data_IF_537687439639
#
_entry.id   IF_537687439639
#
_cell.length_a   1.000
_cell.length_b   1.000
_cell.length_c   1.000
_cell.angle_alpha   90.00
_cell.angle_beta   90.00
_cell.angle_gamma   90.00
#
_symmetry.space_group_name_H-M   'P 1'
#
loop_
_entity.id
_entity.type
_entity.pdbx_description
1 polymer ?
#
# COMPACT_ATOMS: atom_id res chain seq x y z
N UNK A 1 7.39 5.87 -2.67
CA UNK A 1 5.82 5.15 -1.64
C UNK A 1 6.14 4.47 -0.20
N UNK A 2 7.57 4.32 -0.15
CA UNK A 2 7.59 3.63 1.47
C UNK A 2 7.03 4.59 2.57
N UNK A 3 6.74 3.52 3.63
CA UNK A 3 6.14 3.89 4.51
C UNK A 3 4.33 4.78 4.51
N UNK A 4 4.04 4.83 3.25
CA UNK A 4 2.91 5.28 3.25
C UNK A 4 2.03 4.16 2.54
N UNK A 5 0.55 4.45 3.29
CA UNK A 5 -0.54 4.07 3.17
C UNK A 5 -1.31 4.03 2.12
N UNK A 6 -1.87 2.85 1.07
CA UNK A 6 -2.50 2.62 0.40
C UNK A 6 -3.86 2.17 0.92
N UNK A 7 -5.20 2.88 0.42
CA UNK A 7 -6.43 2.21 0.46
C UNK A 7 -6.95 1.42 -1.20
N UNK A 8 -7.33 0.00 -1.12
CA UNK A 8 -7.19 -0.32 -2.23
C UNK A 8 -8.74 -0.72 -1.81
N UNK A 9 -9.74 -0.87 -2.50
CA UNK A 9 -11.28 -1.41 -1.92
C UNK A 9 -11.54 -1.51 -0.60
N UNK A 10 -11.40 -0.93 0.18
CA UNK A 10 -11.41 -0.63 1.41
C UNK A 10 -10.17 -1.72 2.31
N UNK A 11 -9.14 -2.14 1.73
CA UNK A 11 -8.13 -2.40 2.29
C UNK A 11 -6.60 -1.73 2.38
N UNK A 12 -6.84 -1.72 3.83
CA UNK A 12 -5.21 -0.55 4.26
C UNK A 12 -4.06 -1.17 3.98
N UNK A 13 -3.40 -1.05 2.78
CA UNK A 13 -1.74 -1.38 2.72
C UNK A 13 -0.66 -0.56 2.72
N UNK A 14 0.22 -0.80 3.68
CA UNK A 14 1.23 -0.29 4.32
C UNK A 14 2.66 -0.53 3.04
N UNK A 15 3.08 0.26 2.16
CA UNK A 15 3.95 -0.19 1.90
C UNK A 15 5.68 0.11 2.81
N UNK A 16 5.95 -1.51 2.88
CA UNK A 16 7.36 -1.65 3.98
C UNK A 16 8.57 -1.33 2.98
N UNK A 17 9.13 -1.91 2.19
CA UNK A 17 10.04 -2.05 1.25
C UNK A 17 9.79 -1.90 -0.49
N UNK A 18 10.99 -1.12 -0.63
CA UNK A 18 11.02 -1.34 -1.84
C UNK A 18 12.27 -2.45 -2.97
N UNK A 19 11.31 -3.50 -3.35
CA UNK A 19 12.16 -4.62 -4.13
C UNK A 19 12.21 -4.70 -5.93
N UNK A 20 12.74 -4.06 -6.52
CA UNK A 20 12.87 -4.34 -8.02
C UNK A 20 11.70 -3.03 -8.48
N UNK A 21 10.74 -4.00 -8.92
CA UNK A 21 9.60 -3.36 -9.35
C UNK A 21 8.61 -3.58 -9.07
N UNK A 22 8.45 -4.00 -7.62
CA UNK A 22 7.42 -4.34 -6.90
C UNK A 22 7.86 -3.48 -5.34
N UNK A 23 7.08 -3.76 -4.74
CA UNK A 23 6.87 -3.18 -3.09
C UNK A 23 6.59 -4.59 -2.07
N UNK A 24 7.56 -4.73 -1.35
CA UNK A 24 6.66 -5.70 0.05
C UNK A 24 5.82 -4.42 0.52
N UNK A 25 4.42 -5.01 1.12
CA UNK A 25 3.54 -4.06 1.77
C UNK A 25 3.12 -5.42 2.96
N UNK A 26 2.57 -4.35 3.75
CA UNK A 26 1.62 -5.40 4.82
C UNK A 26 0.44 -4.67 4.71
N UNK A 27 -1.04 -5.75 4.61
CA UNK A 27 -2.22 -5.60 4.72
C UNK A 27 -2.54 -5.13 6.53
N UNK A 28 -2.92 -4.18 6.26
CA UNK A 28 -2.93 -3.81 7.92
C UNK A 28 -4.61 -4.45 8.71
N UNK A 29 -5.14 -4.68 7.44
CA UNK A 29 -6.47 -5.82 8.09
C UNK A 29 -6.33 -6.82 8.55
N UNK A 30 -5.50 -7.43 7.13
CA UNK A 30 -5.32 -9.07 7.81
C UNK A 30 -3.84 -8.88 8.27
N UNK A 31 -2.99 -8.33 8.81
CA UNK A 31 -1.77 -8.41 8.97
C UNK A 31 -0.92 -9.17 7.89
N UNK A 32 -1.35 -9.63 7.03
CA UNK A 32 -0.46 -10.53 6.08
C UNK A 32 0.49 -9.66 5.15
N UNK A 33 1.82 -10.18 5.06
CA UNK A 33 2.82 -9.33 3.86
C UNK A 33 2.20 -10.20 2.47
N UNK A 34 2.51 -8.94 1.67
CA UNK A 34 1.97 -8.90 0.31
C UNK A 34 3.55 -8.44 -0.73
N UNK A 35 2.76 -8.75 -1.99
CA UNK A 35 4.38 -7.95 -3.20
C UNK A 35 3.44 -7.65 -4.13
N UNK A 36 3.30 -6.30 -4.39
CA UNK A 36 2.71 -5.52 -5.16
C UNK A 36 3.29 -4.81 -6.25
N UNK A 37 2.92 -5.13 -7.64
CA UNK A 37 3.63 -4.49 -8.64
C UNK A 37 3.61 -2.94 -8.67
N UNK A 38 4.66 -2.35 -8.83
CA UNK A 38 4.72 -0.95 -8.73
C UNK A 38 3.46 -0.24 -9.15
N UNK A 39 3.74 -0.68 -11.13
CA UNK A 39 2.86 -0.41 -11.91
C UNK A 39 1.35 -0.82 -12.27
N UNK A 40 1.21 -1.61 -11.38
CA UNK A 40 -0.06 -1.91 -11.02
C UNK A 40 -0.95 -1.06 -9.92
N UNK A 41 -0.37 -0.78 -8.68
CA UNK A 41 -0.85 0.51 -7.59
C UNK A 41 -0.44 2.13 -8.71
N UNK A 42 0.22 1.97 -9.83
CA UNK A 42 0.16 3.40 -10.07
C UNK A 42 -1.04 3.45 -11.20
N UNK A 43 -1.39 2.36 -11.79
CA UNK A 43 -2.92 2.50 -12.11
C UNK A 43 -4.15 2.42 -11.68
N UNK A 44 -4.17 1.44 -10.84
CA UNK A 44 -4.82 1.32 -9.60
C UNK A 44 -5.09 2.97 -9.63
N UNK A 45 -4.60 3.51 -8.77
CA UNK A 45 -4.73 5.32 -8.75
C UNK A 45 -4.80 6.09 -9.41
N UNK A 46 -4.67 5.75 -10.72
CA UNK A 46 -4.84 6.89 -11.93
C UNK A 46 -6.28 6.18 -12.20
N UNK A 47 -6.70 5.20 -11.96
CA UNK A 47 -7.95 4.81 -12.39
C UNK A 47 -9.40 5.02 -11.05
N UNK A 48 -8.76 5.72 -9.71
CA UNK A 48 -9.41 6.37 -8.94
C UNK A 48 -10.00 4.60 -7.97
N UNK A 49 -9.17 3.35 -8.11
CA UNK A 49 -9.41 2.26 -7.47
C UNK A 49 -8.64 2.12 -6.60
N UNK A 50 -7.38 3.10 -6.05
CA UNK A 50 -6.65 3.63 -4.96
C UNK A 50 -6.01 4.49 -4.98
N UNK A 51 -6.20 4.50 -3.44
CA UNK A 51 -5.60 6.57 -3.31
C UNK A 51 -4.50 6.35 -2.07
N UNK A 52 -3.47 6.97 -2.15
CA UNK A 52 -2.40 7.36 -0.90
C UNK A 52 -2.94 8.06 0.74
N UNK A 53 -3.54 7.17 1.62
CA UNK A 53 -3.98 8.28 2.68
C UNK A 53 -3.00 8.42 3.73
N UNK A 54 -3.24 9.34 4.55
CA UNK A 54 -2.76 9.84 6.16
C UNK A 54 -3.16 9.08 6.81
N UNK A 55 -1.88 7.88 7.34
CA UNK A 55 -2.44 7.71 8.98
C UNK A 55 -1.35 7.95 9.76
N UNK A 56 -1.67 8.44 10.67
CA UNK A 56 -0.93 9.04 11.92
C UNK A 56 -0.39 7.71 12.44
N UNK A 57 0.46 7.23 12.36
CA UNK A 57 0.86 5.77 13.38
C UNK A 57 0.62 6.60 14.76
N UNK A 58 -0.23 5.53 15.42
CA UNK A 58 -0.69 5.60 16.92
C UNK A 58 1.17 5.23 17.21
N UNK A 59 1.87 5.48 18.10
CA UNK A 59 2.47 5.16 18.91
C UNK A 59 1.99 4.89 20.21
N UNK A 60 1.42 3.82 20.49
CA UNK A 60 1.68 3.30 21.42
C UNK A 60 2.32 2.52 22.24
#
# INVERSE_FOLDING_TARGET
MIGKTIEIAGMLIEVLAEEGDSWKCRNLTTRQILVMKKAAVDKAIKLGQAEVVLRESSQD
#
